data_IF_976810375264
#
_entry.id   IF_976810375264
#
_cell.length_a   1.000
_cell.length_b   1.000
_cell.length_c   1.000
_cell.angle_alpha   90.00
_cell.angle_beta   90.00
_cell.angle_gamma   90.00
#
_symmetry.space_group_name_H-M   'P 1'
#
loop_
_entity.id
_entity.type
_entity.pdbx_description
1 polymer ?
#
# COMPACT_ATOMS: atom_id res chain seq x y z
N UNK A 1 -12.50 1.54 -2.53
CA UNK A 1 -11.49 1.07 -1.71
C UNK A 1 -10.15 1.38 -1.75
N UNK A 2 -9.56 1.40 -2.83
CA UNK A 2 -7.99 1.64 -3.02
C UNK A 2 -7.94 2.96 -2.99
N UNK A 3 -8.82 3.74 -3.57
CA UNK A 3 -8.89 5.32 -3.39
C UNK A 3 -8.61 6.10 -1.74
N UNK A 4 -9.54 5.51 -1.03
CA UNK A 4 -9.40 6.03 0.33
C UNK A 4 -8.28 5.98 1.08
N UNK A 5 -7.71 3.82 0.56
CA UNK A 5 -6.24 3.77 1.14
C UNK A 5 -5.33 4.63 0.99
N UNK A 6 -5.62 4.99 -0.71
CA UNK A 6 -4.17 6.10 -1.29
C UNK A 6 -4.60 7.54 -0.85
N UNK A 7 -5.76 7.50 -0.58
CA UNK A 7 -6.03 9.41 0.69
C UNK A 7 -5.34 9.06 1.38
N UNK A 8 -5.31 7.76 2.86
CA UNK A 8 -4.80 8.04 3.86
C UNK A 8 -3.29 8.11 4.01
N UNK A 9 -2.51 7.47 2.64
CA UNK A 9 -1.18 7.41 2.26
C UNK A 9 -0.81 8.64 2.14
N UNK A 10 -1.31 9.46 0.96
CA UNK A 10 -0.58 11.05 1.06
C UNK A 10 -1.49 11.55 2.45
N UNK A 11 -2.00 11.50 3.15
CA UNK A 11 -2.11 12.47 4.41
C UNK A 11 -0.83 12.21 5.19
N UNK A 12 -0.62 10.81 5.18
CA UNK A 12 0.45 10.08 5.91
C UNK A 12 1.98 10.72 5.26
N UNK A 13 2.12 10.57 3.93
CA UNK A 13 3.12 11.43 3.08
C UNK A 13 3.18 12.78 3.15
N UNK A 14 2.10 13.66 3.21
CA UNK A 14 1.85 15.33 3.83
C UNK A 14 2.45 15.44 5.01
N UNK A 15 2.26 14.55 5.94
CA UNK A 15 2.74 14.98 7.66
C UNK A 15 4.38 14.90 7.53
N UNK A 16 4.94 13.78 6.76
CA UNK A 16 6.05 13.21 6.36
C UNK A 16 6.99 14.62 5.84
N UNK A 17 6.21 14.83 4.84
CA UNK A 17 7.06 16.30 3.92
C UNK A 17 6.61 17.64 4.75
N UNK A 18 5.60 17.80 5.43
CA UNK A 18 5.96 18.89 6.77
C UNK A 18 6.98 19.08 7.82
N UNK A 19 6.68 17.60 8.15
CA UNK A 19 7.70 17.27 9.61
C UNK A 19 9.32 17.40 8.98
N UNK A 20 9.52 16.66 7.93
CA UNK A 20 10.66 17.34 7.78
C UNK A 20 11.45 18.78 7.44
N UNK A 21 10.29 19.35 6.92
CA UNK A 21 10.28 20.71 6.34
C UNK A 21 10.46 21.48 7.51
N UNK A 22 9.91 21.77 8.33
CA UNK A 22 9.89 22.07 9.80
C UNK A 22 10.91 22.20 10.51
N UNK A 23 11.31 20.74 10.64
CA UNK A 23 12.44 20.54 12.16
C UNK A 23 13.74 19.71 11.52
N UNK A 24 14.16 19.75 10.03
CA UNK A 24 15.28 19.95 9.70
C UNK A 24 16.02 21.04 10.39
N UNK A 25 15.53 22.52 9.76
CA UNK A 25 15.88 23.08 10.15
C UNK A 25 16.77 23.86 11.56
N UNK A 26 15.74 23.34 12.37
CA UNK A 26 15.92 23.51 13.63
C UNK A 26 16.60 22.02 14.21
N UNK A 27 17.27 20.99 13.53
CA UNK A 27 18.24 19.88 13.22
C UNK A 27 17.53 18.63 14.46
N UNK A 28 16.19 18.46 14.38
CA UNK A 28 15.10 18.06 15.27
C UNK A 28 14.98 18.53 17.10
N UNK A 29 15.14 19.99 17.16
CA UNK A 29 15.03 19.77 18.29
C UNK A 29 13.71 20.45 18.93
N UNK A 30 13.31 20.03 19.84
CA UNK A 30 11.72 20.90 20.32
C UNK A 30 10.66 20.31 19.42
N UNK A 31 11.01 19.11 19.05
CA UNK A 31 9.79 18.39 18.27
C UNK A 31 8.10 18.22 19.32
N UNK A 32 7.26 18.69 18.97
CA UNK A 32 6.14 18.42 19.68
C UNK A 32 6.34 16.64 19.89
N UNK A 33 5.37 16.11 21.13
CA UNK A 33 5.50 14.95 21.90
C UNK A 33 4.17 14.00 20.55
N UNK A 34 3.23 14.90 20.24
CA UNK A 34 2.08 14.47 19.41
C UNK A 34 2.87 13.69 17.78
N UNK A 35 3.85 14.53 17.27
CA UNK A 35 4.42 14.30 16.17
C UNK A 35 5.33 13.66 16.22
N UNK A 36 6.11 13.48 17.32
CA UNK A 36 7.43 12.55 17.38
C UNK A 36 6.90 11.03 17.51
N UNK A 37 5.73 10.94 18.14
CA UNK A 37 4.73 9.70 18.24
C UNK A 37 4.38 9.33 17.16
N UNK A 38 3.39 10.00 16.56
CA UNK A 38 3.20 9.90 14.91
C UNK A 38 4.19 9.26 14.12
N UNK A 39 5.42 9.85 14.00
CA UNK A 39 6.10 9.43 13.47
C UNK A 39 6.87 8.25 13.72
N UNK A 40 7.02 7.77 14.59
CA UNK A 40 7.55 6.46 15.44
C UNK A 40 6.27 5.56 14.72
N UNK A 41 5.25 5.60 15.12
CA UNK A 41 4.25 5.09 14.44
C UNK A 41 4.41 4.77 13.00
N UNK A 42 4.13 5.96 12.13
CA UNK A 42 4.53 5.97 10.73
C UNK A 42 5.83 4.88 10.38
N UNK A 43 6.94 5.13 11.59
CA UNK A 43 8.34 3.90 11.19
C UNK A 43 7.76 2.68 11.26
N UNK A 44 7.31 2.12 12.43
CA UNK A 44 6.70 1.11 12.62
C UNK A 44 6.25 0.29 11.55
N UNK A 45 4.91 1.00 10.92
CA UNK A 45 3.62 0.61 10.08
C UNK A 45 4.73 0.43 8.35
N UNK A 46 5.40 1.19 8.33
CA UNK A 46 6.42 0.85 7.27
C UNK A 46 7.97 0.22 7.39
N UNK A 47 8.38 -0.15 8.55
CA UNK A 47 9.13 -0.45 8.19
C UNK A 47 10.30 0.37 8.23
N UNK A 48 10.87 1.34 8.95
CA UNK A 48 11.42 2.24 8.28
C UNK A 48 12.77 2.41 9.54
N UNK A 49 13.80 2.02 9.30
CA UNK A 49 15.19 1.73 10.18
C UNK A 49 15.15 2.71 11.36
N UNK A 50 15.38 4.06 10.30
CA UNK A 50 16.06 5.15 11.65
C UNK A 50 14.80 6.32 11.95
N UNK A 51 14.63 6.86 13.01
CA UNK A 51 13.49 7.79 13.03
C UNK A 51 13.36 9.06 12.20
N UNK A 52 14.67 9.49 11.74
CA UNK A 52 15.03 10.76 11.10
C UNK A 52 15.46 10.22 9.77
N UNK A 53 14.90 9.32 8.78
CA UNK A 53 15.43 9.31 7.02
C UNK A 53 14.13 9.72 6.55
N UNK A 54 14.00 11.11 5.89
CA UNK A 54 13.03 10.92 5.31
C UNK A 54 13.34 10.48 4.19
N UNK A 55 14.41 10.06 3.38
CA UNK A 55 14.68 9.47 1.98
C UNK A 55 13.48 8.10 2.10
N UNK A 56 13.55 7.25 2.94
CA UNK A 56 13.09 6.16 3.42
C UNK A 56 11.74 6.46 3.44
N UNK A 57 11.29 7.34 4.10
CA UNK A 57 9.72 7.70 4.37
C UNK A 57 8.96 7.77 3.16
N UNK A 58 9.81 8.85 1.92
CA UNK A 58 9.20 9.22 0.85
C UNK A 58 8.98 8.02 -0.04
N UNK A 59 9.93 7.71 0.03
CA UNK A 59 9.86 5.65 -1.13
C UNK A 59 8.91 4.87 -0.92
N UNK A 60 8.39 4.58 0.39
CA UNK A 60 7.53 3.77 0.94
C UNK A 60 6.14 4.82 0.94
N UNK A 61 5.93 5.95 2.02
CA UNK A 61 4.68 6.79 1.78
C UNK A 61 4.08 6.93 0.45
N UNK A 62 3.58 5.82 -0.45
CA UNK A 62 2.75 6.50 -1.84
C UNK A 62 1.90 5.37 -2.17
N UNK A 63 1.15 6.69 -3.15
CA UNK A 63 -0.25 5.36 -3.14
C UNK A 63 0.47 4.16 -4.23
N UNK A 64 -0.62 3.90 -4.70
CA UNK A 64 -0.70 2.08 -5.27
C UNK A 64 -1.32 2.92 -6.41
N UNK A 65 -1.15 2.46 -7.78
CA UNK A 65 -1.67 2.69 -9.35
C UNK A 65 -3.27 2.15 -9.05
N UNK A 66 -4.34 2.86 -9.52
CA UNK A 66 -5.53 1.52 -9.61
C UNK A 66 -5.90 0.54 -10.28
N UNK A 67 -5.48 1.46 -11.22
CA UNK A 67 -5.19 -0.07 -12.45
C UNK A 67 -4.72 -1.36 -12.57
N UNK A 68 -3.51 -0.97 -11.56
CA UNK A 68 -2.55 -2.31 -10.89
C UNK A 68 -3.37 -2.71 -9.92
N UNK A 69 -4.26 -2.21 -8.64
CA UNK A 69 -4.69 -2.77 -7.96
C UNK A 69 -6.16 -3.72 -8.61
N UNK A 70 -7.07 -2.82 -8.75
CA UNK A 70 -7.87 -3.76 -9.57
C UNK A 70 -7.70 -5.11 -10.69
N UNK A 71 -6.48 -4.58 -11.54
CA UNK A 71 -6.20 -6.31 -12.38
C UNK A 71 -5.78 -7.04 -11.24
N UNK A 72 -4.70 -6.96 -10.22
CA UNK A 72 -4.57 -7.61 -9.11
C UNK A 72 -5.44 -8.21 -8.34
N UNK A 73 -6.65 -7.46 -8.28
CA UNK A 73 -7.84 -7.98 -7.65
C UNK A 73 -8.32 -9.15 -8.49
N UNK A 74 -8.59 -8.16 -9.62
CA UNK A 74 -9.51 -9.16 -10.69
C UNK A 74 -8.93 -10.82 -10.57
N UNK A 75 -7.76 -10.53 -10.97
CA UNK A 75 -6.74 -12.50 -11.00
C UNK A 75 -6.93 -12.53 -9.77
N UNK A 76 -5.72 -12.29 -8.70
CA UNK A 76 -5.83 -13.00 -7.32
C UNK A 76 -7.71 -13.59 -6.55
N UNK A 77 -8.75 -12.64 -7.10
CA UNK A 77 -9.99 -13.35 -6.32
C UNK A 77 -11.25 -13.91 -7.32
N UNK A 78 -10.48 -13.98 -8.73
CA UNK A 78 -11.46 -14.72 -9.79
C UNK A 78 -12.71 -14.04 -10.10
N UNK A 79 -12.05 -12.57 -9.74
CA UNK A 79 -13.39 -11.19 -10.15
C UNK A 79 -14.79 -11.76 -8.95
N UNK A 80 -13.68 -11.66 -7.80
CA UNK A 80 -14.71 -11.90 -6.53
C UNK A 80 -15.57 -13.11 -5.95
N UNK A 81 -15.29 -14.23 -7.06
CA UNK A 81 -16.28 -14.83 -6.51
C UNK A 81 -15.44 -16.05 -5.72
N UNK A 82 -13.96 -15.88 -5.57
CA UNK A 82 -13.42 -17.02 -4.98
C UNK A 82 -14.10 -17.04 -3.51
N UNK A 83 -14.16 -18.27 -2.67
CA UNK A 83 -14.61 -18.27 -1.43
C UNK A 83 -14.07 -17.28 -0.70
N UNK A 84 -12.76 -17.29 -0.81
CA UNK A 84 -12.33 -16.54 0.26
C UNK A 84 -12.19 -15.43 0.25
N UNK A 85 -12.98 -14.80 -0.57
CA UNK A 85 -13.41 -12.97 -0.63
C UNK A 85 -14.97 -13.13 0.24
N UNK A 86 -15.46 -14.11 -0.32
CA UNK A 86 -16.60 -14.09 0.80
C UNK A 86 -16.43 -14.51 2.08
N UNK A 87 -15.39 -15.31 2.63
CA UNK A 87 -15.43 -15.98 3.92
C UNK A 87 -14.57 -15.35 5.02
N UNK A 88 -13.28 -14.51 4.14
CA UNK A 88 -12.41 -14.42 5.15
C UNK A 88 -12.08 -12.54 4.69
N UNK A 89 -12.52 -12.33 4.01
CA UNK A 89 -12.80 -11.01 2.76
C UNK A 89 -11.22 -10.44 2.58
N UNK A 90 -10.67 -11.77 2.02
CA UNK A 90 -9.19 -11.58 2.00
C UNK A 90 -9.28 -12.08 -0.17
N UNK A 91 -9.11 -10.09 -0.31
CA UNK A 91 -9.22 -10.94 -2.04
C UNK A 91 -7.52 -10.88 -2.32
N UNK A 92 -6.87 -10.74 -2.01
CA UNK A 92 -5.10 -10.95 -2.74
C UNK A 92 -4.83 -12.11 -1.48
N UNK A 93 -5.38 -12.85 -1.15
CA UNK A 93 -4.75 -14.24 -0.68
C UNK A 93 -3.88 -13.93 0.45
N UNK A 94 -4.12 -13.02 0.99
CA UNK A 94 -3.16 -12.92 2.09
C UNK A 94 -2.97 -14.54 2.82
N UNK A 95 -1.37 -14.49 3.70
CA UNK A 95 -1.51 -15.89 3.83
C UNK A 95 -1.02 -15.25 5.55
N UNK A 96 -1.24 -16.08 6.70
CA UNK A 96 -0.97 -15.86 8.17
C UNK A 96 -0.23 -17.02 8.64
N UNK A 97 0.36 -16.75 9.41
CA UNK A 97 1.01 -17.56 10.62
C UNK A 97 0.39 -18.31 11.79
N UNK A 98 -0.63 -16.92 11.88
CA UNK A 98 -0.92 -16.80 13.41
C UNK A 98 -2.06 -18.31 13.55
N UNK A 99 -2.77 -18.21 14.64
CA UNK A 99 -3.37 -19.33 15.08
C UNK A 99 -4.66 -18.81 14.65
N UNK A 100 -5.73 -17.90 13.88
CA UNK A 100 -6.86 -17.53 13.26
C UNK A 100 -6.51 -17.74 11.70
N UNK A 101 -6.79 -18.23 11.27
CA UNK A 101 -7.40 -18.67 9.75
C UNK A 101 -7.73 -19.24 9.12
N UNK A 102 -8.22 -19.34 7.57
CA UNK A 102 -8.59 -20.43 6.95
C UNK A 102 -7.66 -21.56 6.71
N UNK A 103 -7.61 -22.52 6.62
CA UNK A 103 -6.76 -23.92 6.54
C UNK A 103 -7.50 -24.20 4.72
N UNK A 104 -6.00 -24.08 3.89
CA UNK A 104 -6.27 -23.87 2.56
C UNK A 104 -6.64 -25.83 1.94
N UNK A 105 -7.46 -25.83 1.10
CA UNK A 105 -7.94 -27.35 0.67
C UNK A 105 -6.71 -27.38 -0.10
N UNK A 106 -6.40 -28.82 0.24
CA UNK A 106 -4.97 -28.80 -0.38
C UNK A 106 -3.67 -28.34 -0.54
N UNK A 107 -3.92 -27.80 1.05
CA UNK A 107 -2.29 -27.17 1.58
C UNK A 107 -1.46 -28.59 1.83
N UNK A 108 0.15 -28.61 0.99
CA UNK A 108 1.32 -29.01 1.27
C UNK A 108 1.76 -29.50 2.34
N UNK A 109 2.22 -30.74 2.55
CA UNK A 109 2.96 -31.40 3.64
C UNK A 109 4.01 -30.55 4.07
N UNK A 110 3.67 -30.42 5.31
CA UNK A 110 4.74 -29.39 6.04
C UNK A 110 4.59 -27.91 5.97
N UNK A 111 3.70 -27.38 4.99
CA UNK A 111 3.11 -25.87 5.17
C UNK A 111 2.13 -25.69 6.43
N UNK A 112 2.84 -24.70 7.10
CA UNK A 112 1.92 -24.29 7.97
C UNK A 112 0.82 -23.22 8.71
N UNK A 113 0.90 -22.42 6.87
CA UNK A 113 0.09 -21.31 6.59
C UNK A 113 -1.11 -21.35 6.29
N UNK A 114 -1.92 -20.05 6.75
CA UNK A 114 -3.16 -20.49 6.71
C UNK A 114 -3.95 -19.12 5.67
N UNK A 115 -5.00 -19.15 5.01
CA UNK A 115 -5.83 -18.31 4.52
C UNK A 115 -5.95 -17.15 5.46
N UNK A 116 -5.63 -15.44 6.06
CA UNK A 116 -5.76 -14.45 6.78
C UNK A 116 -7.02 -14.46 6.36
N UNK A 117 -7.63 -14.10 7.99
CA UNK A 117 -9.62 -13.64 7.56
C UNK A 117 -9.01 -12.07 8.26
N UNK A 118 -10.16 -11.33 7.53
CA UNK A 118 -10.43 -9.62 7.61
C UNK A 118 -11.40 -9.70 8.55
N UNK A 119 -11.61 -8.69 9.02
CA UNK A 119 -12.75 -7.71 9.17
C UNK A 119 -13.47 -7.35 8.37
N UNK A 120 -13.23 -6.80 7.31
CA UNK A 120 -13.88 -6.26 5.96
C UNK A 120 -13.02 -6.25 4.80
N UNK A 121 -13.29 -6.16 3.91
CA UNK A 121 -12.45 -6.19 2.36
C UNK A 121 -11.67 -4.81 2.55
N UNK A 122 -12.09 -3.81 3.21
CA UNK A 122 -11.18 -2.53 3.19
C UNK A 122 -9.95 -3.05 3.48
N UNK A 123 -9.74 -4.11 5.38
CA UNK A 123 -8.66 -4.39 5.77
C UNK A 123 -7.89 -5.07 4.82
N UNK A 124 -8.37 -6.24 3.67
CA UNK A 124 -7.37 -6.41 2.70
C UNK A 124 -6.82 -5.43 1.71
N UNK A 125 -7.11 -4.69 1.12
CA UNK A 125 -7.15 -3.42 0.30
C UNK A 125 -5.95 -2.69 1.35
N UNK A 126 -6.23 -2.79 2.72
CA UNK A 126 -5.14 -1.94 3.33
C UNK A 126 -3.96 -2.49 3.37
N UNK A 127 -3.75 -3.81 3.32
CA UNK A 127 -3.03 -4.68 4.11
C UNK A 127 -2.03 -5.17 2.87
N UNK A 128 -2.67 -5.06 1.33
CA UNK A 128 -2.00 -5.43 0.16
C UNK A 128 -1.47 -3.86 -0.17
N UNK A 129 -1.77 -2.98 0.17
CA UNK A 129 -0.99 -1.59 -0.21
C UNK A 129 0.08 -1.32 0.85
N UNK A 130 -0.01 -1.91 1.69
CA UNK A 130 0.98 -1.84 2.53
C UNK A 130 2.05 -2.34 2.35
N UNK A 131 1.82 -3.99 1.74
CA UNK A 131 2.81 -4.76 2.19
C UNK A 131 3.63 -4.50 0.80
N UNK A 132 3.29 -3.86 -0.20
CA UNK A 132 3.69 -2.97 -1.84
C UNK A 132 5.03 -2.04 -1.16
N UNK A 133 4.29 -0.94 0.01
CA UNK A 133 4.98 0.05 0.76
C UNK A 133 6.27 -0.46 1.43
N UNK A 134 6.19 -1.36 2.10
CA UNK A 134 7.05 -2.04 2.89
C UNK A 134 7.97 -3.15 2.82
N UNK A 135 7.30 -4.03 1.93
CA UNK A 135 8.12 -5.58 1.83
C UNK A 135 9.22 -5.56 0.82
N UNK A 136 10.53 -6.09 1.17
CA UNK A 136 11.41 -5.83 0.42
C UNK A 136 11.04 -6.56 -1.01
N UNK A 137 10.55 -7.43 -1.46
CA UNK A 137 10.04 -8.36 -2.51
C UNK A 137 10.11 -6.99 -3.87
N UNK A 138 9.40 -5.90 -3.30
CA UNK A 138 8.34 -4.50 -4.01
C UNK A 138 9.61 -3.71 -4.30
N UNK A 139 10.32 -3.72 -3.73
CA UNK A 139 11.96 -2.37 -3.70
C UNK A 139 11.63 -2.03 -4.88
N UNK A 140 11.59 -2.78 -6.10
CA UNK A 140 11.48 -1.64 -7.53
C UNK A 140 10.60 -1.59 -8.27
N UNK A 141 9.07 -1.59 -7.60
CA UNK A 141 8.17 -1.03 -7.55
C UNK A 141 8.10 0.05 -6.74
N UNK A 142 8.79 0.45 -5.44
CA UNK A 142 8.69 1.27 -5.22
C UNK A 142 9.85 2.58 -5.48
N UNK A 143 11.11 1.89 -6.30
CA UNK A 143 11.97 3.00 -6.58
C UNK A 143 11.12 3.64 -8.23
N UNK A 144 10.86 2.41 -9.28
CA UNK A 144 10.03 2.78 -10.20
C UNK A 144 8.70 3.81 -9.81
N UNK A 145 8.35 3.86 -8.75
CA UNK A 145 7.48 5.06 -8.57
C UNK A 145 7.94 6.48 -8.46
N UNK A 146 9.35 6.10 -7.24
CA UNK A 146 9.85 6.97 -7.26
C UNK A 146 10.16 7.83 -8.24
N UNK A 147 11.26 7.24 -8.84
CA UNK A 147 11.45 8.11 -10.21
C UNK A 147 10.39 8.71 -11.36
N UNK A 148 9.38 8.23 -10.77
CA UNK A 148 7.83 8.80 -12.17
C UNK A 148 7.32 9.82 -11.12
N UNK A 149 7.93 10.26 -9.79
CA UNK A 149 7.83 11.39 -9.61
C UNK A 149 8.67 12.20 -9.50
N UNK A 150 10.03 11.85 -9.11
CA UNK A 150 10.71 12.89 -9.71
C UNK A 150 11.03 13.58 -10.87
N UNK A 151 10.42 12.59 -11.82
CA UNK A 151 10.06 13.61 -13.46
C UNK A 151 8.68 14.10 -13.51
N UNK A 152 7.39 13.66 -12.67
CA UNK A 152 6.31 14.24 -12.97
C UNK A 152 5.09 14.34 -13.46
N UNK A 153 5.69 12.70 -13.57
CA UNK A 153 5.22 12.04 -14.69
C UNK A 153 3.86 10.63 -13.84
N UNK A 154 2.86 10.49 -14.32
CA UNK A 154 1.74 9.41 -13.57
C UNK A 154 2.78 8.32 -13.74
N UNK A 155 3.22 7.41 -12.86
CA UNK A 155 3.25 6.07 -12.10
C UNK A 155 1.95 5.36 -12.49
N UNK A 156 1.61 4.97 -13.83
CA UNK A 156 0.54 4.23 -14.11
C UNK A 156 0.44 2.25 -13.88
N UNK A 157 -0.71 1.65 -13.96
CA UNK A 157 -0.66 0.24 -14.05
C UNK A 157 0.23 -0.28 -14.18
N UNK A 158 0.29 0.17 -15.70
CA UNK A 158 1.04 -0.80 -16.91
C UNK A 158 2.72 -0.80 -16.52
N UNK A 159 3.12 0.53 -16.40
CA UNK A 159 4.55 0.78 -15.66
C UNK A 159 4.91 -0.04 -14.35
N UNK A 160 3.67 0.08 -13.40
CA UNK A 160 3.84 -0.76 -12.25
C UNK A 160 4.38 -2.43 -12.68
N UNK A 161 3.02 -3.00 -13.42
CA UNK A 161 2.84 -4.31 -13.73
C UNK A 161 4.16 -4.61 -14.21
N UNK A 162 5.27 -4.12 -15.04
CA UNK A 162 6.54 -4.63 -14.93
C UNK A 162 7.59 -5.03 -14.09
N UNK A 163 7.19 -3.88 -12.32
CA UNK A 163 7.96 -4.92 -11.79
C UNK A 163 6.94 -5.67 -10.81
N UNK A 164 6.22 -6.54 -11.36
CA UNK A 164 5.38 -7.32 -10.69
C UNK A 164 6.06 -8.68 -10.33
N UNK A 165 7.41 -8.85 -10.98
CA UNK A 165 8.04 -10.46 -11.76
C UNK A 165 7.80 -11.33 -10.19
N UNK A 166 8.26 -10.80 -8.78
CA UNK A 166 8.13 -11.17 -7.73
C UNK A 166 7.44 -11.80 -7.04
N UNK A 167 5.39 -11.30 -7.48
CA UNK A 167 4.65 -10.80 -7.06
C UNK A 167 3.80 -12.82 -7.08
N UNK A 168 4.18 -13.21 -8.33
CA UNK A 168 3.71 -14.67 -8.61
C UNK A 168 5.01 -15.45 -8.79
N UNK A 169 4.83 -16.37 -8.80
CA UNK A 169 5.63 -17.65 -9.62
C UNK A 169 5.32 -18.26 -11.01
N UNK A 170 4.47 -17.47 -11.46
CA UNK A 170 4.29 -17.41 -13.03
C UNK A 170 5.12 -16.46 -13.77
N UNK A 171 5.57 -15.42 -12.81
CA UNK A 171 7.10 -14.41 -13.14
C UNK A 171 6.34 -13.71 -14.81
N UNK A 172 7.34 -13.66 -16.11
CA UNK A 172 6.80 -12.66 -17.01
C UNK A 172 4.86 -13.30 -17.57
N UNK A 173 4.69 -14.12 -17.34
CA UNK A 173 3.30 -14.59 -17.59
C UNK A 173 2.31 -13.96 -16.45
N UNK A 174 2.45 -13.51 -14.93
CA UNK A 174 1.99 -12.78 -14.34
C UNK A 174 1.74 -11.33 -14.80
N UNK A 175 3.22 -10.87 -15.49
CA UNK A 175 3.12 -9.36 -15.84
C UNK A 175 2.13 -9.15 -17.25
N UNK A 176 2.70 -10.03 -17.87
CA UNK A 176 1.69 -10.04 -19.42
C UNK A 176 -0.10 -10.16 -18.57
N UNK A 177 -0.38 -11.30 -18.16
CA UNK A 177 -1.48 -11.20 -17.45
C UNK A 177 -1.84 -10.22 -17.11
N UNK A 178 -1.54 -9.17 -16.11
CA UNK A 178 -1.74 -8.10 -15.23
C UNK A 178 -2.29 -6.82 -16.26
N UNK A 179 -1.13 -6.59 -17.84
CA UNK A 179 -1.60 -5.73 -18.60
C UNK A 179 -2.64 -5.89 -19.72
N UNK A 180 -2.60 -8.02 -19.85
CA UNK A 180 -4.08 -7.56 -20.52
C UNK A 180 -5.19 -7.30 -20.15
N UNK A 181 -5.49 -7.99 -18.23
CA UNK A 181 -6.26 -7.64 -17.48
C UNK A 181 -7.00 -5.98 -17.47
N UNK A 182 -5.80 -4.92 -16.83
CA UNK A 182 -6.01 -3.60 -17.18
C UNK A 182 -5.92 -3.51 -19.15
N UNK A 183 -5.84 -4.11 -20.13
CA UNK A 183 -6.40 -3.04 -21.54
C UNK A 183 -7.71 -3.63 -21.76
N UNK A 184 -7.62 -4.97 -21.03
CA UNK A 184 -9.14 -5.37 -21.64
C UNK A 184 -10.69 -4.70 -21.09
N UNK A 185 -10.49 -4.76 -19.50
CA UNK A 185 -11.13 -3.93 -18.45
C UNK A 185 -10.70 -2.54 -18.60
N UNK A 186 -10.04 -1.84 -19.39
CA UNK A 186 -10.08 -0.01 -19.79
C UNK A 186 -10.01 0.49 -18.05
N UNK A 187 -9.04 -0.59 -17.83
CA UNK A 187 -8.70 0.01 -15.96
C UNK A 187 -7.64 1.37 -16.28
N UNK A 188 -6.84 2.00 -17.08
CA UNK A 188 -5.85 3.22 -17.09
C UNK A 188 -6.44 4.01 -16.96
N UNK A 189 -7.67 4.36 -16.98
CA UNK A 189 -8.60 5.70 -17.05
C UNK A 189 -8.77 5.90 -15.33
N UNK A 190 -8.43 4.98 -14.59
CA UNK A 190 -8.96 5.25 -13.16
C UNK A 190 -7.30 5.78 -12.89
N UNK A 191 -6.40 5.87 -13.27
CA UNK A 191 -4.63 6.30 -12.91
C UNK A 191 -4.51 7.78 -12.60
N UNK A 192 -5.59 8.23 -13.39
CA UNK A 192 -5.20 10.07 -13.77
C UNK A 192 -5.77 10.58 -12.77
N UNK A 193 -6.47 10.29 -11.39
CA UNK A 193 -7.61 11.29 -10.26
C UNK A 193 -6.46 11.21 -9.17
N UNK A 194 -5.21 10.98 -9.23
CA UNK A 194 -4.42 11.08 -7.68
C UNK A 194 -2.88 11.92 -8.10
N UNK A 195 -3.13 12.55 -9.00
CA UNK A 195 -1.63 13.46 -9.20
C UNK A 195 -1.72 14.83 -8.75
N UNK A 196 -2.61 14.90 -7.69
CA UNK A 196 -2.74 16.74 -6.86
C UNK A 196 -2.47 15.97 -5.40
N UNK A 197 -1.03 16.34 -5.14
CA UNK A 197 -0.52 16.60 -3.87
C UNK A 197 -0.38 17.99 -3.57
N UNK A 198 -0.92 18.58 -2.32
CA UNK A 198 -2.28 18.62 -1.45
C UNK A 198 -3.08 19.25 -1.43
N UNK A 199 -4.64 19.25 -1.87
CA UNK A 199 -5.18 20.30 -2.00
C UNK A 199 -4.92 21.07 -0.81
N UNK A 200 -4.93 22.80 -0.64
CA UNK A 200 -4.85 23.44 0.60
C UNK A 200 -5.99 22.87 1.47
N UNK A 201 -5.87 22.21 2.82
CA UNK A 201 -6.69 22.03 4.05
C UNK A 201 -6.17 22.90 5.28
N UNK A 202 -6.78 23.94 4.98
CA UNK A 202 -7.42 24.44 6.39
C UNK A 202 -7.50 23.34 7.31
N UNK A 203 -6.70 24.02 8.50
CA UNK A 203 -6.73 23.29 9.51
C UNK A 203 -8.19 22.83 10.26
N UNK A 204 -8.22 20.87 9.94
CA UNK A 204 -8.92 20.94 11.72
C UNK A 204 -9.07 21.29 12.63
N UNK A 205 -9.63 22.53 13.04
CA UNK A 205 -9.54 23.00 14.54
C UNK A 205 -10.28 21.73 15.11
N UNK A 206 -9.09 21.08 16.51
CA UNK A 206 -9.75 20.39 17.36
C UNK A 206 -11.17 18.76 16.92
N UNK A 207 -10.25 18.10 16.92
CA UNK A 207 -10.93 16.55 17.49
C UNK A 207 -9.92 15.77 17.24
N UNK A 208 -9.21 15.22 18.12
CA UNK A 208 -8.35 13.83 17.76
C UNK A 208 -9.30 12.59 18.32
N UNK A 209 -9.64 11.28 17.62
CA UNK A 209 -10.52 10.83 18.00
C UNK A 209 -9.87 9.71 19.10
N UNK A 210 -10.96 9.96 19.90
CA UNK A 210 -10.58 9.25 21.31
C UNK A 210 -10.73 7.39 21.18
N UNK A 211 -9.52 7.05 21.64
CA UNK A 211 -9.24 5.64 22.33
C UNK A 211 -10.02 5.28 23.45
N UNK A 212 -10.81 4.47 22.97
CA UNK A 212 -11.74 4.06 23.52
C UNK A 212 -10.77 2.46 24.52
N UNK A 213 -10.65 2.54 25.44
CA UNK A 213 -10.31 1.69 26.39
C UNK A 213 -10.76 0.22 26.23
#
# INVERSE_FOLDING_TARGET
MISKTNRLILEERDFIIRFFKIHLLGLFRNIPTQELQYLSKLREKYRIETLYDRKSYLRRIDTIPVSLTLAQAAIESGWGKSRFVKEANNIFGHWTWGKKGIIPEGREDGKTHRIRIFDSLQNSVDEYALNLNRHYAYRNFREAREKAREKNIVFSGMKAAETMLYYSELREKYVKMLQKVMKDSKFFSYDEKITKGPLPLSLPSGSAPILAQ
#
